data_IF_772958825224
#
_entry.id   IF_772958825224
#
_cell.length_a   1.000
_cell.length_b   1.000
_cell.length_c   1.000
_cell.angle_alpha   90.00
_cell.angle_beta   90.00
_cell.angle_gamma   90.00
#
_symmetry.space_group_name_H-M   'P 1'
#
loop_
_entity.id
_entity.type
_entity.pdbx_description
1 polymer ?
#
# COMPACT_ATOMS: atom_id res chain seq x y z
N UNK A 1 24.98 49.65 21.00
CA UNK A 1 24.35 49.60 19.47
C UNK A 1 23.91 48.10 19.29
N UNK A 2 25.36 47.81 18.61
CA UNK A 2 25.35 46.31 17.90
C UNK A 2 24.77 44.96 18.86
N UNK A 3 25.02 45.07 20.37
CA UNK A 3 24.28 43.96 21.26
C UNK A 3 23.00 44.22 21.70
N UNK A 4 22.23 45.34 21.06
CA UNK A 4 21.00 45.61 21.32
C UNK A 4 20.22 45.23 20.19
N UNK A 5 20.87 45.58 19.00
CA UNK A 5 20.69 45.11 17.30
C UNK A 5 20.31 43.17 17.41
N UNK A 6 21.38 42.77 17.98
CA UNK A 6 21.74 41.20 17.78
C UNK A 6 20.76 40.90 18.92
N UNK A 7 20.65 41.20 20.42
CA UNK A 7 19.10 40.83 20.99
C UNK A 7 17.61 40.59 20.40
N UNK A 8 17.94 42.11 19.68
CA UNK A 8 16.42 42.37 19.06
C UNK A 8 15.92 41.42 18.01
N UNK A 9 17.21 41.28 17.20
CA UNK A 9 17.08 40.25 15.68
C UNK A 9 16.78 38.73 16.73
N UNK A 10 17.23 38.01 17.25
CA UNK A 10 17.48 36.79 18.10
C UNK A 10 16.01 36.82 19.01
N UNK A 11 15.16 37.86 19.41
CA UNK A 11 14.13 37.61 19.93
C UNK A 11 13.18 37.95 19.04
N UNK A 12 12.97 38.29 17.70
CA UNK A 12 12.53 38.24 16.54
C UNK A 12 12.63 36.62 15.83
N UNK A 13 13.65 36.34 15.64
CA UNK A 13 13.78 35.16 15.56
C UNK A 13 13.24 34.16 15.51
N UNK A 14 13.24 33.94 17.30
CA UNK A 14 12.75 33.15 18.46
C UNK A 14 11.01 33.22 18.07
N UNK A 15 11.04 34.32 18.66
CA UNK A 15 9.37 34.64 18.13
C UNK A 15 8.74 34.11 16.78
N UNK A 16 9.17 34.51 15.40
CA UNK A 16 8.82 33.66 14.59
C UNK A 16 8.64 32.36 14.60
N UNK A 17 10.09 31.79 15.50
CA UNK A 17 9.90 30.07 15.22
C UNK A 17 8.85 29.63 16.36
N UNK A 18 8.54 30.20 17.30
CA UNK A 18 7.31 30.08 18.38
C UNK A 18 5.83 29.83 17.79
N UNK A 19 5.73 31.22 16.92
CA UNK A 19 4.91 31.42 15.97
C UNK A 19 4.33 29.89 14.98
N UNK A 20 5.63 30.11 14.38
CA UNK A 20 5.27 28.50 13.45
C UNK A 20 5.08 27.19 14.07
N UNK A 21 5.43 27.25 15.26
CA UNK A 21 5.23 25.88 15.84
C UNK A 21 4.05 25.94 16.79
N UNK A 22 3.40 26.86 16.86
CA UNK A 22 2.15 27.02 17.60
C UNK A 22 1.07 26.96 16.63
N UNK A 23 1.02 27.55 15.13
CA UNK A 23 0.48 27.11 13.74
C UNK A 23 0.57 25.74 13.87
N UNK A 24 1.75 25.31 13.33
CA UNK A 24 2.24 23.42 12.64
C UNK A 24 1.27 22.65 14.16
N UNK A 25 1.27 22.78 15.38
CA UNK A 25 0.86 21.79 16.59
C UNK A 25 -0.66 22.36 16.80
N UNK A 26 -1.14 23.67 16.56
CA UNK A 26 -2.69 23.75 16.88
C UNK A 26 -3.66 24.69 15.83
N UNK A 27 -3.07 24.61 14.03
CA UNK A 27 -4.09 25.63 13.30
C UNK A 27 -4.05 24.62 12.23
N UNK A 28 -2.61 23.94 12.20
CA UNK A 28 -2.49 22.67 10.62
C UNK A 28 -3.71 21.97 10.57
N UNK A 29 -4.13 21.77 9.44
CA UNK A 29 -4.84 20.87 9.31
C UNK A 29 -4.25 19.05 9.44
N UNK A 30 -4.81 19.10 10.25
CA UNK A 30 -4.51 17.14 10.21
C UNK A 30 -5.09 16.10 10.07
N UNK A 31 -5.80 16.42 8.67
CA UNK A 31 -6.34 15.74 7.61
C UNK A 31 -5.29 15.14 6.93
N UNK A 32 -5.43 13.64 6.85
CA UNK A 32 -4.54 12.80 6.38
C UNK A 32 -4.60 12.77 4.83
N UNK A 33 -3.47 13.11 4.27
CA UNK A 33 -3.18 13.43 2.98
C UNK A 33 -4.28 12.72 1.83
N UNK A 34 -4.20 11.65 2.04
CA UNK A 34 -4.83 10.48 1.55
C UNK A 34 -6.28 9.75 1.87
N UNK A 35 -7.06 10.31 2.98
CA UNK A 35 -7.86 10.07 3.22
C UNK A 35 -8.93 10.59 2.76
N UNK A 36 -10.06 9.86 2.30
CA UNK A 36 -11.54 10.02 2.08
C UNK A 36 -12.76 10.11 3.09
N UNK A 37 -13.31 10.66 2.69
CA UNK A 37 -14.61 10.97 3.82
C UNK A 37 -15.61 10.21 3.48
N UNK A 38 -15.67 9.39 2.05
CA UNK A 38 -17.31 7.98 2.57
C UNK A 38 -16.34 6.92 3.67
N UNK A 39 -16.64 7.08 4.45
CA UNK A 39 -16.47 5.91 5.43
C UNK A 39 -17.42 4.75 5.40
N UNK A 40 -18.36 4.48 4.83
CA UNK A 40 -18.90 3.49 4.38
C UNK A 40 -18.48 2.35 3.31
N UNK A 41 -18.09 3.69 2.29
CA UNK A 41 -17.46 2.80 1.19
C UNK A 41 -16.15 2.05 1.56
N UNK A 42 -15.39 2.68 2.70
CA UNK A 42 -13.95 1.88 3.11
C UNK A 42 -14.16 0.87 4.14
N UNK A 43 -15.51 0.77 4.77
CA UNK A 43 -15.74 -0.25 5.62
C UNK A 43 -16.39 -1.44 4.64
N UNK A 44 -16.99 -0.99 3.84
CA UNK A 44 -17.46 -2.29 2.36
C UNK A 44 -15.97 -3.15 1.91
N UNK A 45 -15.08 -2.00 1.68
CA UNK A 45 -14.05 -2.64 0.92
C UNK A 45 -12.89 -3.30 2.00
N UNK A 46 -12.97 -2.35 3.31
CA UNK A 46 -11.85 -3.35 4.35
C UNK A 46 -12.89 -5.19 4.06
N UNK A 47 -13.77 -5.30 4.37
CA UNK A 47 -14.76 -6.66 4.35
C UNK A 47 -14.61 -7.45 2.62
N UNK A 48 -14.43 -6.99 1.73
CA UNK A 48 -14.01 -7.40 0.28
C UNK A 48 -12.43 -7.61 0.61
N UNK A 49 -11.54 -7.34 0.72
CA UNK A 49 -9.97 -7.13 1.00
C UNK A 49 -9.93 -8.84 1.99
N UNK A 50 -10.63 -8.68 3.72
CA UNK A 50 -10.36 -9.48 4.02
C UNK A 50 -10.71 -11.19 3.62
N UNK A 51 -12.39 -10.85 2.88
CA UNK A 51 -12.46 -12.56 2.25
C UNK A 51 -11.36 -12.59 1.54
N UNK A 52 -11.20 -12.11 0.42
CA UNK A 52 -10.01 -11.83 -0.16
C UNK A 52 -8.36 -12.59 0.46
N UNK A 53 -8.02 -11.88 1.53
CA UNK A 53 -6.88 -12.29 2.38
C UNK A 53 -6.92 -13.53 2.64
N UNK A 54 -8.50 -14.15 3.44
CA UNK A 54 -8.75 -15.17 4.02
C UNK A 54 -8.63 -16.75 2.85
N UNK A 55 -9.32 -16.44 1.54
CA UNK A 55 -9.02 -17.36 0.43
C UNK A 55 -7.64 -17.28 0.13
N UNK A 56 -6.58 -16.26 0.36
CA UNK A 56 -5.18 -16.45 -0.09
C UNK A 56 -4.72 -17.01 0.90
N UNK A 57 -4.72 -16.71 2.28
CA UNK A 57 -4.02 -17.92 2.92
C UNK A 57 -4.51 -18.92 3.47
N UNK A 58 -5.54 -19.38 2.78
CA UNK A 58 -6.01 -21.14 2.45
C UNK A 58 -5.14 -21.57 1.47
N UNK A 59 -4.19 -20.99 0.71
CA UNK A 59 -3.36 -21.04 -0.54
C UNK A 59 -1.74 -21.20 0.01
N UNK A 60 -1.62 -20.57 1.40
CA UNK A 60 -0.44 -20.72 1.75
C UNK A 60 0.45 -22.24 1.65
N UNK A 61 1.14 -22.29 1.19
CA UNK A 61 2.17 -23.49 1.17
C UNK A 61 3.90 -23.23 1.93
N UNK A 62 4.10 -23.91 2.93
CA UNK A 62 5.43 -23.42 3.92
C UNK A 62 6.37 -24.11 3.68
N UNK A 63 6.33 -25.13 2.68
CA UNK A 63 7.22 -26.20 2.25
C UNK A 63 8.57 -25.68 1.91
N UNK A 64 9.74 -25.93 2.60
CA UNK A 64 11.11 -25.89 2.35
C UNK A 64 11.38 -26.01 0.57
N UNK A 65 11.68 -25.41 -0.36
CA UNK A 65 11.89 -25.26 -1.75
C UNK A 65 12.78 -26.78 -2.42
N UNK A 66 13.92 -27.13 -1.08
CA UNK A 66 14.50 -28.24 -1.25
C UNK A 66 13.84 -29.51 -0.87
N UNK A 67 12.36 -29.40 -0.10
CA UNK A 67 11.45 -30.63 0.04
C UNK A 67 10.53 -30.62 -1.20
N UNK A 68 10.26 -29.89 -2.03
CA UNK A 68 9.09 -30.06 -2.83
C UNK A 68 9.27 -30.32 -4.42
N UNK A 69 10.55 -31.23 -4.41
CA UNK A 69 10.75 -32.16 -5.71
C UNK A 69 11.69 -31.28 -6.83
N UNK A 70 11.42 -32.24 -8.09
CA UNK A 70 12.32 -31.10 -8.98
C UNK A 70 11.20 -30.09 -9.97
N UNK A 71 9.92 -30.24 -9.56
CA UNK A 71 9.11 -29.33 -9.84
C UNK A 71 8.91 -28.23 -8.81
N UNK A 72 8.94 -28.18 -8.25
CA UNK A 72 9.08 -27.21 -6.87
C UNK A 72 9.07 -25.70 -7.60
N UNK A 73 9.90 -25.36 -8.37
CA UNK A 73 9.52 -23.73 -8.88
C UNK A 73 8.23 -23.84 -9.61
N UNK A 74 7.87 -24.63 -10.17
CA UNK A 74 6.70 -24.65 -11.29
C UNK A 74 5.32 -24.83 -10.04
N UNK A 75 5.64 -25.76 -9.29
CA UNK A 75 4.14 -25.72 -8.42
C UNK A 75 4.28 -24.35 -7.22
N UNK A 76 5.43 -23.84 -7.24
CA UNK A 76 5.25 -22.44 -6.30
C UNK A 76 4.68 -21.27 -6.75
N UNK A 77 5.10 -21.49 -8.37
CA UNK A 77 4.92 -20.23 -9.26
C UNK A 77 2.83 -20.92 -9.11
N UNK A 78 2.60 -21.60 -9.97
CA UNK A 78 1.14 -21.73 -9.78
C UNK A 78 0.22 -21.22 -8.53
N UNK A 79 1.07 -21.79 -7.04
CA UNK A 79 0.36 -21.44 -6.13
C UNK A 79 -0.04 -19.80 -5.98
N UNK A 80 1.17 -19.25 -6.18
CA UNK A 80 1.24 -17.59 -6.61
C UNK A 80 0.32 -16.74 -7.42
N UNK A 81 0.45 -17.95 -8.52
CA UNK A 81 -0.82 -17.01 -9.35
C UNK A 81 -2.32 -18.08 -8.47
N UNK A 82 -2.28 -18.61 -8.30
CA UNK A 82 -3.94 -18.60 -7.24
C UNK A 82 -4.08 -17.63 -6.23
N UNK A 83 -3.19 -17.18 -5.64
CA UNK A 83 -3.19 -16.36 -4.61
C UNK A 83 -3.13 -14.91 -5.19
N UNK A 84 -2.82 -14.22 -6.67
CA UNK A 84 -2.63 -13.43 -7.04
C UNK A 84 -4.01 -13.16 -7.89
N UNK A 85 -4.63 -14.49 -8.31
CA UNK A 85 -6.40 -14.31 -9.12
C UNK A 85 -7.39 -13.87 -7.35
N UNK A 86 -6.98 -13.89 -6.33
CA UNK A 86 -7.50 -13.75 -5.11
C UNK A 86 -7.40 -12.22 -4.84
N UNK A 87 -6.62 -11.52 -6.11
CA UNK A 87 -6.23 -10.01 -5.34
C UNK A 87 -6.90 -9.78 -6.50
N UNK A 88 -7.17 -9.80 -7.86
CA UNK A 88 -7.49 -9.76 -9.14
C UNK A 88 -9.29 -9.65 -9.08
N UNK A 89 -9.41 -10.82 -8.09
CA UNK A 89 -11.43 -10.90 -8.02
C UNK A 89 -11.70 -9.97 -6.99
N UNK A 90 -10.45 -9.45 -5.89
CA UNK A 90 -10.85 -8.05 -4.82
C UNK A 90 -11.14 -7.00 -5.71
N UNK A 91 -10.33 -6.70 -6.52
CA UNK A 91 -10.46 -5.38 -7.23
C UNK A 91 -11.70 -5.34 -8.30
N UNK A 92 -11.86 -6.36 -8.93
CA UNK A 92 -12.94 -6.20 -9.59
C UNK A 92 -14.52 -6.23 -9.00
N UNK A 93 -13.99 -6.64 -7.24
CA UNK A 93 -15.67 -6.81 -6.35
C UNK A 93 -15.34 -4.72 -5.91
N UNK A 94 -14.12 -4.67 -5.47
CA UNK A 94 -14.07 -3.21 -5.26
C UNK A 94 -14.30 -2.14 -6.33
N UNK A 95 -14.85 -2.72 -7.52
CA UNK A 95 -14.72 -1.58 -8.66
C UNK A 95 -16.09 -1.08 -9.14
N UNK A 96 -16.94 -2.67 -8.39
CA UNK A 96 -18.40 -2.65 -8.13
C UNK A 96 -19.35 -1.30 -7.86
N UNK A 97 -18.66 -0.40 -7.12
CA UNK A 97 -18.83 1.00 -6.27
C UNK A 97 -17.92 1.52 -5.71
N UNK A 98 -18.20 2.81 -6.17
CA UNK A 98 -17.57 4.08 -6.33
C UNK A 98 -18.03 5.13 -4.47
N UNK A 99 -16.76 5.42 -4.24
CA UNK A 99 -16.81 6.15 -3.49
C UNK A 99 -17.93 7.30 -3.33
N UNK A 100 -18.85 8.08 -2.71
CA UNK A 100 -19.72 9.28 -2.72
C UNK A 100 -19.04 10.40 -2.98
N UNK A 101 -17.82 10.72 -2.13
CA UNK A 101 -16.85 11.76 -1.90
C UNK A 101 -15.86 12.05 -3.38
N UNK A 102 -15.83 13.37 -3.75
CA UNK A 102 -14.84 13.54 -4.54
C UNK A 102 -13.52 13.44 -4.78
N UNK A 103 -13.16 12.95 -3.34
CA UNK A 103 -11.52 12.93 -3.20
C UNK A 103 -11.60 11.57 -3.53
N UNK A 104 -12.90 10.32 -2.76
CA UNK A 104 -12.56 9.32 -3.16
C UNK A 104 -12.70 8.34 -4.69
N UNK A 105 -13.81 9.10 -5.46
CA UNK A 105 -13.89 9.34 -6.44
C UNK A 105 -12.39 9.47 -7.42
N UNK A 106 -11.57 10.33 -7.04
CA UNK A 106 -10.37 10.86 -7.74
C UNK A 106 -9.23 9.91 -7.31
N UNK A 107 -9.28 9.52 -6.42
CA UNK A 107 -8.24 8.52 -5.85
C UNK A 107 -7.85 6.95 -5.83
N UNK A 108 -9.44 6.92 -5.47
CA UNK A 108 -9.59 5.17 -5.59
C UNK A 108 -9.23 4.45 -6.84
N UNK A 109 -9.69 5.19 -8.23
CA UNK A 109 -9.18 4.67 -9.40
C UNK A 109 -7.71 4.58 -9.77
N UNK A 110 -6.92 5.90 -9.05
CA UNK A 110 -5.40 5.58 -9.24
C UNK A 110 -5.02 4.38 -8.22
N UNK A 111 -5.47 4.04 -7.00
CA UNK A 111 -4.78 3.29 -5.86
C UNK A 111 -5.26 1.59 -6.45
N UNK A 112 -6.26 1.65 -7.13
CA UNK A 112 -6.83 0.33 -7.68
C UNK A 112 -5.61 0.22 -9.02
N UNK A 113 -5.32 0.95 -9.84
CA UNK A 113 -3.97 1.03 -10.80
C UNK A 113 -2.79 0.88 -10.62
N UNK A 114 -2.41 1.12 -8.73
CA UNK A 114 -1.22 0.78 -8.69
C UNK A 114 -1.43 -0.85 -8.00
N UNK A 115 -2.69 -1.22 -7.68
CA UNK A 115 -3.05 -2.65 -7.51
C UNK A 115 -2.85 -3.79 -8.54
N UNK A 116 -3.11 -3.09 -9.54
CA UNK A 116 -3.15 -3.68 -10.91
C UNK A 116 -1.24 -3.93 -11.51
N UNK A 117 -0.76 -2.99 -11.03
CA UNK A 117 0.93 -2.86 -11.66
C UNK A 117 1.48 -3.56 -10.77
N UNK A 118 0.99 -4.06 -9.11
CA UNK A 118 1.59 -5.00 -8.37
C UNK A 118 1.36 -6.35 -8.66
N UNK A 119 -0.25 -6.82 -9.15
CA UNK A 119 -0.44 -7.88 -9.58
C UNK A 119 0.68 -8.56 -10.86
N UNK A 120 0.75 -7.27 -11.82
CA UNK A 120 1.57 -7.53 -13.28
C UNK A 120 2.64 -7.89 -12.51
N UNK A 121 3.62 -7.33 -11.63
CA UNK A 121 5.07 -7.70 -10.76
C UNK A 121 4.75 -9.23 -10.06
N UNK A 122 3.47 -9.67 -9.83
CA UNK A 122 3.50 -11.07 -9.29
C UNK A 122 3.24 -12.09 -10.76
N UNK A 123 2.61 -11.56 -11.35
CA UNK A 123 2.87 -12.44 -12.29
C UNK A 123 4.50 -12.00 -13.18
N UNK A 124 5.18 -11.57 -13.69
CA UNK A 124 6.42 -11.16 -13.88
C UNK A 124 7.24 -12.79 -12.83
N UNK A 125 7.03 -12.35 -11.72
CA UNK A 125 7.80 -13.44 -10.93
C UNK A 125 7.78 -14.86 -11.38
N UNK A 126 6.11 -15.45 -10.86
CA UNK A 126 5.56 -16.71 -11.29
C UNK A 126 6.26 -16.83 -12.92
N UNK A 127 6.37 -16.33 -13.64
CA UNK A 127 6.95 -16.75 -15.15
C UNK A 127 8.19 -16.72 -15.18
N UNK A 128 9.45 -16.10 -14.15
CA UNK A 128 11.04 -16.66 -13.83
C UNK A 128 10.81 -17.92 -12.92
N UNK A 129 10.00 -18.06 -11.96
CA UNK A 129 9.64 -19.48 -11.58
C UNK A 129 9.21 -20.54 -12.84
N UNK A 130 8.87 -20.30 -13.69
CA UNK A 130 8.44 -21.39 -14.70
C UNK A 130 9.82 -21.33 -15.69
N UNK A 131 10.60 -20.60 -15.62
CA UNK A 131 12.01 -20.21 -16.45
C UNK A 131 12.72 -21.28 -15.55
N UNK A 132 12.69 -21.71 -14.26
CA UNK A 132 13.59 -22.33 -13.40
C UNK A 132 14.52 -21.22 -12.39
N UNK A 133 14.38 -19.96 -12.88
CA UNK A 133 15.11 -18.77 -12.03
C UNK A 133 13.94 -18.44 -10.29
N UNK A 134 15.00 -18.70 -9.72
CA UNK A 134 14.58 -18.39 -8.38
C UNK A 134 15.25 -17.45 -7.78
N UNK A 135 14.61 -16.27 -8.22
CA UNK A 135 15.32 -15.19 -7.44
C UNK A 135 14.22 -14.39 -6.58
N UNK A 136 14.87 -13.81 -5.35
CA UNK A 136 14.04 -12.79 -4.58
C UNK A 136 12.60 -11.95 -5.93
N UNK A 137 11.50 -11.84 -5.38
CA UNK A 137 10.26 -11.31 -5.62
C UNK A 137 10.44 -9.62 -5.48
N UNK A 138 10.56 -9.04 -6.87
CA UNK A 138 10.91 -7.72 -7.17
C UNK A 138 9.58 -6.75 -7.39
N UNK A 139 9.45 -5.75 -7.11
CA UNK A 139 7.68 -5.17 -7.40
C UNK A 139 8.88 -3.69 -8.09
N UNK A 140 7.52 -2.75 -8.61
CA UNK A 140 7.84 -1.55 -9.39
C UNK A 140 8.10 -0.67 -8.36
N UNK A 141 9.10 0.17 -8.64
CA UNK A 141 9.12 1.52 -7.73
C UNK A 141 8.57 2.41 -8.10
N UNK A 142 8.04 3.46 -7.48
CA UNK A 142 6.98 4.49 -7.82
C UNK A 142 7.55 5.59 -6.84
N UNK A 143 8.08 6.38 -7.88
CA UNK A 143 8.16 7.90 -6.82
C UNK A 143 9.32 7.55 -5.51
N UNK A 144 10.34 6.78 -6.09
CA UNK A 144 11.37 6.20 -4.89
C UNK A 144 11.05 4.79 -3.81
N UNK A 145 9.90 4.62 -4.20
CA UNK A 145 9.23 3.94 -2.86
C UNK A 145 8.56 2.24 -3.74
N UNK A 146 8.66 1.14 -2.91
CA UNK A 146 8.21 -0.08 -3.25
C UNK A 146 6.90 0.32 -3.40
N UNK A 147 6.11 0.15 -4.29
CA UNK A 147 4.65 -0.31 -4.67
C UNK A 147 3.78 -0.86 -3.80
N UNK A 148 4.06 -1.76 -2.94
CA UNK A 148 3.18 -2.01 -2.02
C UNK A 148 3.49 -1.25 -0.60
N UNK A 149 4.35 -0.35 -0.35
CA UNK A 149 4.45 0.57 0.37
C UNK A 149 3.62 1.78 0.64
N UNK A 150 3.25 2.46 -1.35
CA UNK A 150 2.62 3.13 -1.26
C UNK A 150 1.17 2.41 -1.01
N UNK A 151 0.26 1.25 -1.91
CA UNK A 151 -0.68 1.12 -1.55
C UNK A 151 -1.08 0.60 -0.06
N UNK A 152 -0.26 0.12 1.13
CA UNK A 152 -0.22 -0.11 2.55
C UNK A 152 -0.71 1.51 2.81
N UNK A 153 0.12 2.23 2.94
CA UNK A 153 0.09 3.41 2.87
C UNK A 153 -1.56 4.04 2.81
N UNK A 154 -1.70 4.12 1.80
CA UNK A 154 -3.17 4.57 1.04
C UNK A 154 -4.69 3.64 2.05
N UNK A 155 -3.84 2.38 1.97
CA UNK A 155 -5.06 1.55 3.12
C UNK A 155 -5.18 1.85 4.08
N UNK A 156 -3.36 1.74 5.06
CA UNK A 156 -3.84 2.31 6.47
C UNK A 156 -4.56 3.76 7.05
N UNK A 157 -4.11 5.17 5.94
CA UNK A 157 -4.89 6.56 5.98
C UNK A 157 -6.39 6.14 6.05
N UNK A 158 -7.01 5.24 5.50
CA UNK A 158 -8.26 5.14 5.21
C UNK A 158 -8.86 4.14 6.09
N UNK A 159 -8.31 3.59 6.99
CA UNK A 159 -8.30 2.36 8.06
C UNK A 159 -9.29 1.06 7.20
N UNK A 160 -8.23 0.95 5.83
CA UNK A 160 -8.57 -0.27 5.17
C UNK A 160 -7.67 -1.67 5.51
N UNK A 161 -7.20 -2.02 6.51
CA UNK A 161 -6.19 -2.82 7.24
C UNK A 161 -6.11 -4.04 6.75
N UNK A 162 -7.25 -4.65 6.13
CA UNK A 162 -7.32 -5.50 5.32
C UNK A 162 -7.13 -5.44 3.24
N UNK A 163 -7.10 -4.34 3.22
CA UNK A 163 -6.70 -4.02 1.80
C UNK A 163 -5.17 -3.65 1.56
N UNK A 164 -4.36 -3.74 2.80
CA UNK A 164 -2.86 -3.66 2.30
C UNK A 164 -2.24 -4.94 1.96
N UNK A 165 -1.56 -4.70 0.65
CA UNK A 165 -1.16 -5.87 0.20
C UNK A 165 -0.18 -7.01 0.82
N UNK A 166 -0.65 -8.26 0.02
CA UNK A 166 0.08 -9.22 1.34
C UNK A 166 1.63 -9.07 1.18
N UNK A 167 1.78 -9.74 2.30
CA UNK A 167 3.73 -9.94 2.51
C UNK A 167 4.28 -11.62 2.33
N UNK A 168 3.63 -11.95 1.39
CA UNK A 168 3.32 -13.41 1.28
C UNK A 168 4.48 -14.01 0.29
N UNK A 169 5.38 -13.04 -0.44
CA UNK A 169 6.58 -12.43 -1.48
C UNK A 169 7.45 -12.42 -0.73
N UNK A 170 7.45 -11.55 -0.25
CA UNK A 170 8.66 -10.61 1.25
C UNK A 170 9.47 -11.34 1.70
N UNK A 171 10.20 -11.93 1.81
CA UNK A 171 11.20 -12.74 2.37
C UNK A 171 12.62 -12.04 2.67
#
# INVERSE_FOLDING_TARGET
MKRILGRTTLAVVFGLLAVMWVYALFFASKEVANEIADQDWTKRANLICQDAAVERIALADFRPLNEAGTDALNERARLVDLATDTLDHMLVQLEQTAPTDAKGQALIPLWITDYRSYIDDRRAYTYELRLGTNVPFGESIVMGIPLSEKIATFAADNAMTSCKPPMDLSI
#
